data_IF_848485300327
#
_entry.id   IF_848485300327
#
_cell.length_a   1.000
_cell.length_b   1.000
_cell.length_c   1.000
_cell.angle_alpha   90.00
_cell.angle_beta   90.00
_cell.angle_gamma   90.00
#
_symmetry.space_group_name_H-M   'P 1'
#
loop_
_entity.id
_entity.type
_entity.pdbx_description
1 polymer ?
#
# COMPACT_ATOMS: atom_id res chain seq x y z
N UNK A 1 71.46 -31.24 10.02
CA UNK A 1 70.30 -30.49 10.34
C UNK A 1 69.44 -30.22 9.44
N UNK A 2 68.52 -30.86 8.76
CA UNK A 2 67.67 -30.71 8.03
C UNK A 2 66.71 -29.31 8.01
N UNK A 3 66.90 -28.65 7.07
CA UNK A 3 66.10 -27.47 7.42
C UNK A 3 64.61 -27.81 6.47
N UNK A 4 63.61 -27.69 7.12
CA UNK A 4 62.19 -27.85 6.93
C UNK A 4 61.85 -27.11 5.83
N UNK A 5 61.38 -27.97 4.36
CA UNK A 5 61.21 -27.16 3.41
C UNK A 5 59.10 -26.51 4.33
N UNK A 6 59.37 -25.88 4.74
CA UNK A 6 58.28 -24.71 5.34
C UNK A 6 56.83 -25.31 3.94
N UNK A 7 56.07 -25.59 4.10
CA UNK A 7 55.02 -25.97 3.25
C UNK A 7 54.05 -24.36 2.89
N UNK A 8 54.52 -23.67 2.26
CA UNK A 8 54.56 -22.68 1.93
C UNK A 8 53.25 -22.63 0.86
N UNK A 9 53.22 -24.03 -0.04
CA UNK A 9 52.03 -24.32 -0.98
C UNK A 9 50.37 -23.87 -0.15
N UNK A 10 50.66 -24.96 0.80
CA UNK A 10 49.53 -25.20 1.73
C UNK A 10 49.08 -23.88 2.31
N UNK A 11 49.91 -23.09 2.68
CA UNK A 11 49.63 -22.06 3.41
C UNK A 11 48.84 -20.96 2.87
N UNK A 12 49.38 -20.61 1.71
CA UNK A 12 49.29 -19.80 0.71
C UNK A 12 47.59 -19.86 0.34
N UNK A 13 47.23 -21.53 -0.14
CA UNK A 13 46.10 -22.34 -0.69
C UNK A 13 45.06 -21.56 0.29
N UNK A 14 45.46 -21.81 1.77
CA UNK A 14 44.57 -21.80 2.89
C UNK A 14 44.31 -20.33 2.71
N UNK A 15 45.36 -18.67 2.55
CA UNK A 15 45.54 -17.84 2.67
C UNK A 15 44.59 -17.40 1.70
N UNK A 16 44.79 -18.04 0.50
CA UNK A 16 43.81 -17.86 -0.62
C UNK A 16 42.19 -17.89 -0.71
N UNK A 17 41.91 -19.08 -0.05
CA UNK A 17 40.66 -20.03 0.52
C UNK A 17 39.90 -19.19 1.42
N UNK A 18 40.89 -18.31 2.67
CA UNK A 18 40.49 -17.61 3.46
C UNK A 18 40.05 -15.85 3.39
N UNK A 19 41.13 -15.17 2.80
CA UNK A 19 40.82 -14.14 1.94
C UNK A 19 40.00 -14.38 0.57
N UNK A 20 39.47 -15.69 -0.33
CA UNK A 20 38.30 -15.47 -0.91
C UNK A 20 36.92 -15.66 0.09
N UNK A 21 37.14 -16.58 0.91
CA UNK A 21 35.63 -16.42 2.08
C UNK A 21 35.43 -15.14 2.74
N UNK A 22 36.88 -14.11 2.99
CA UNK A 22 36.76 -13.05 3.42
C UNK A 22 36.05 -12.03 2.22
N UNK A 23 37.02 -12.34 0.66
CA UNK A 23 36.57 -11.26 -0.39
C UNK A 23 35.30 -11.20 -0.98
N UNK A 24 34.82 -12.47 -1.77
CA UNK A 24 33.40 -13.04 -2.03
C UNK A 24 31.96 -13.13 -1.24
N UNK A 25 32.40 -12.80 0.34
CA UNK A 25 31.15 -12.85 0.79
C UNK A 25 31.17 -11.30 1.55
N UNK A 26 30.41 -10.53 1.46
CA UNK A 26 30.14 -9.42 2.31
C UNK A 26 30.31 -9.59 3.92
N UNK A 27 31.12 -9.14 4.72
CA UNK A 27 31.12 -9.82 6.33
C UNK A 27 29.51 -9.42 6.57
N UNK A 28 28.76 -10.41 6.94
CA UNK A 28 27.85 -10.15 7.67
C UNK A 28 27.67 -11.06 8.54
N UNK A 29 27.14 -10.34 9.83
CA UNK A 29 26.79 -11.21 11.19
C UNK A 29 26.19 -12.72 11.06
N UNK A 30 26.79 -13.48 11.95
CA UNK A 30 26.58 -14.96 11.92
C UNK A 30 24.93 -15.11 12.63
N UNK A 31 24.47 -14.09 12.95
CA UNK A 31 22.81 -14.04 14.09
C UNK A 31 21.78 -13.45 12.49
N UNK A 32 22.11 -13.65 11.36
CA UNK A 32 21.29 -13.01 10.52
C UNK A 32 21.02 -14.08 9.62
N UNK A 33 19.59 -14.53 9.17
CA UNK A 33 19.52 -15.67 8.33
C UNK A 33 19.41 -15.19 6.98
N UNK A 34 19.46 -15.91 6.16
CA UNK A 34 19.37 -15.99 4.84
C UNK A 34 18.04 -15.24 4.27
N UNK A 35 17.89 -14.16 3.38
CA UNK A 35 16.71 -13.63 2.84
C UNK A 35 16.53 -14.34 1.58
N UNK A 36 17.31 -15.38 0.88
CA UNK A 36 16.85 -16.19 -0.01
C UNK A 36 17.02 -17.70 0.41
N UNK A 37 16.15 -18.95 0.37
CA UNK A 37 16.53 -20.23 0.88
C UNK A 37 16.54 -21.20 -0.62
N UNK A 38 17.09 -22.22 -0.11
CA UNK A 38 17.23 -23.21 -1.57
C UNK A 38 18.17 -23.17 -2.49
N UNK A 39 19.34 -22.80 -1.99
CA UNK A 39 20.34 -22.35 -2.65
C UNK A 39 20.52 -21.99 -4.08
N UNK A 40 19.25 -21.08 -4.30
CA UNK A 40 19.23 -20.38 -5.54
C UNK A 40 20.34 -20.18 -6.37
N UNK A 41 20.18 -20.07 -7.85
CA UNK A 41 21.25 -19.18 -8.42
C UNK A 41 21.14 -18.37 -9.35
N UNK A 42 21.78 -17.46 -10.04
CA UNK A 42 20.86 -16.19 -10.48
C UNK A 42 19.84 -16.51 -12.03
N UNK A 43 20.79 -18.09 -12.42
CA UNK A 43 19.98 -18.26 -13.46
C UNK A 43 18.24 -18.98 -12.70
N UNK A 44 18.48 -19.81 -11.35
CA UNK A 44 17.31 -20.03 -11.15
C UNK A 44 16.29 -19.24 -11.09
N UNK A 45 16.96 -17.54 -10.21
CA UNK A 45 16.12 -16.46 -9.79
C UNK A 45 15.65 -16.07 -11.00
N UNK A 46 16.20 -16.07 -11.93
CA UNK A 46 15.26 -15.46 -13.66
C UNK A 46 14.58 -16.31 -14.09
N UNK A 47 14.67 -17.55 -13.65
CA UNK A 47 13.64 -18.29 -14.38
C UNK A 47 12.40 -18.98 -13.60
N UNK A 48 12.33 -19.06 -12.22
CA UNK A 48 11.67 -18.94 -11.59
C UNK A 48 10.27 -17.98 -11.44
N UNK A 49 10.91 -16.62 -11.17
CA UNK A 49 10.12 -15.49 -12.18
C UNK A 49 9.76 -15.50 -12.87
N UNK A 50 10.37 -15.53 -14.20
CA UNK A 50 10.17 -15.43 -15.22
C UNK A 50 8.82 -16.25 -15.69
N UNK A 51 9.20 -17.79 -15.43
CA UNK A 51 8.19 -18.90 -15.49
C UNK A 51 6.55 -18.69 -15.55
N UNK A 52 6.18 -17.69 -14.69
CA UNK A 52 5.18 -17.24 -14.36
C UNK A 52 4.57 -16.45 -15.60
N UNK A 53 5.35 -15.58 -16.27
CA UNK A 53 4.64 -15.07 -16.78
C UNK A 53 4.70 -15.65 -18.76
N UNK A 54 5.90 -16.66 -18.68
CA UNK A 54 5.65 -17.88 -20.09
C UNK A 54 4.61 -18.34 -20.10
N UNK A 55 4.55 -19.41 -18.75
CA UNK A 55 3.19 -20.20 -18.87
C UNK A 55 1.90 -19.62 -19.71
N UNK A 56 1.08 -20.25 -19.88
CA UNK A 56 -0.01 -20.21 -20.12
C UNK A 56 -1.16 -19.85 -18.46
N UNK A 57 -1.89 -18.78 -18.53
CA UNK A 57 -3.03 -18.43 -17.24
C UNK A 57 -3.39 -19.95 -17.33
N UNK A 58 -3.45 -20.53 -15.65
CA UNK A 58 -4.46 -21.80 -15.27
C UNK A 58 -5.74 -21.27 -15.07
N UNK A 59 -6.49 -22.40 -14.86
CA UNK A 59 -8.32 -21.98 -15.06
C UNK A 59 -8.28 -21.54 -13.52
N UNK A 60 -8.20 -21.71 -12.57
CA UNK A 60 -8.26 -20.64 -11.29
C UNK A 60 -7.73 -19.47 -11.67
N UNK A 61 -6.78 -18.64 -12.58
CA UNK A 61 -6.26 -17.18 -12.60
C UNK A 61 -7.82 -17.16 -13.69
N UNK A 62 -8.26 -17.91 -14.58
CA UNK A 62 -9.26 -17.11 -15.26
C UNK A 62 -10.40 -17.23 -14.12
N UNK A 63 -10.79 -17.99 -13.72
CA UNK A 63 -12.05 -18.34 -12.53
C UNK A 63 -12.01 -16.52 -11.43
N UNK A 64 -11.08 -16.61 -11.01
CA UNK A 64 -10.47 -15.28 -10.63
C UNK A 64 -10.53 -13.68 -10.99
N UNK A 65 -10.10 -14.00 -12.11
CA UNK A 65 -10.27 -12.61 -12.94
C UNK A 65 -11.73 -12.69 -13.66
N UNK A 66 -12.55 -13.71 -13.39
CA UNK A 66 -13.91 -13.20 -14.36
C UNK A 66 -14.73 -13.18 -13.46
N UNK A 67 -14.05 -13.80 -11.70
CA UNK A 67 -15.22 -13.28 -10.60
C UNK A 67 -14.56 -11.74 -10.27
N UNK A 68 -13.40 -10.91 -10.41
CA UNK A 68 -12.80 -9.86 -10.30
C UNK A 68 -13.68 -8.95 -11.43
N UNK A 69 -13.86 -9.27 -12.54
CA UNK A 69 -14.24 -8.83 -13.92
C UNK A 69 -15.75 -8.66 -13.23
N UNK A 70 -16.34 -9.78 -12.93
CA UNK A 70 -17.88 -9.14 -12.60
C UNK A 70 -18.12 -8.58 -11.62
N UNK A 71 -17.37 -8.35 -9.83
CA UNK A 71 -17.29 -7.25 -9.34
C UNK A 71 -16.99 -6.00 -9.75
N UNK A 72 -16.33 -5.85 -10.90
CA UNK A 72 -15.87 -4.36 -11.53
C UNK A 72 -17.17 -3.98 -12.22
N UNK A 73 -17.54 -4.70 -12.81
CA UNK A 73 -19.18 -4.64 -13.46
C UNK A 73 -19.97 -3.98 -12.93
N UNK A 74 -20.46 -4.25 -11.71
CA UNK A 74 -21.36 -4.30 -10.88
C UNK A 74 -20.99 -2.81 -10.02
N UNK A 75 -19.56 -2.60 -9.81
CA UNK A 75 -19.32 -1.06 -9.54
C UNK A 75 -19.38 0.13 -10.98
N UNK A 76 -19.07 -0.65 -12.48
CA UNK A 76 -19.20 0.36 -13.20
C UNK A 76 -20.72 1.02 -13.30
N UNK A 77 -21.65 -0.43 -13.33
CA UNK A 77 -23.04 -0.16 -13.04
C UNK A 77 -23.54 1.18 -12.09
N UNK A 78 -23.17 0.49 -10.84
CA UNK A 78 -23.61 1.57 -9.87
C UNK A 78 -23.18 3.13 -10.21
N UNK A 79 -21.60 3.30 -10.40
CA UNK A 79 -21.14 4.62 -11.07
C UNK A 79 -22.02 5.07 -11.97
N UNK A 80 -22.64 4.59 -13.46
CA UNK A 80 -23.47 4.86 -14.32
C UNK A 80 -24.83 5.50 -13.95
N UNK A 81 -25.47 4.68 -12.73
CA UNK A 81 -26.35 5.20 -12.40
C UNK A 81 -26.42 6.22 -11.47
N UNK A 82 -25.20 6.47 -10.66
CA UNK A 82 -24.98 7.73 -9.88
C UNK A 82 -24.26 8.83 -10.68
N UNK A 83 -24.07 8.92 -11.62
CA UNK A 83 -23.90 9.69 -13.19
C UNK A 83 -24.88 10.80 -13.51
N UNK A 84 -25.95 9.14 -14.23
CA UNK A 84 -27.06 9.67 -14.75
C UNK A 84 -28.29 10.29 -14.50
N UNK A 85 -28.64 9.45 -13.00
CA UNK A 85 -29.86 10.08 -12.15
C UNK A 85 -28.74 10.82 -11.25
N UNK A 86 -28.19 11.16 -10.69
CA UNK A 86 -27.57 11.75 -9.51
C UNK A 86 -27.37 11.50 -8.29
N UNK A 87 -26.49 12.23 -7.62
CA UNK A 87 -25.87 11.30 -5.70
C UNK A 87 -27.08 11.54 -4.81
N UNK A 88 -28.48 12.03 -5.30
CA UNK A 88 -29.52 11.31 -4.47
C UNK A 88 -29.96 9.91 -4.74
N UNK A 89 -29.38 9.21 -5.58
CA UNK A 89 -29.40 7.86 -5.52
C UNK A 89 -28.89 7.58 -4.17
N UNK A 90 -27.59 7.87 -3.50
CA UNK A 90 -27.49 7.19 -2.34
C UNK A 90 -27.69 7.45 -1.25
N UNK A 91 -27.76 6.92 -0.41
CA UNK A 91 -28.36 6.92 1.39
C UNK A 91 -27.96 8.18 1.59
N UNK A 92 -27.17 9.30 1.61
CA UNK A 92 -26.93 10.27 1.89
C UNK A 92 -27.81 11.47 2.19
N UNK A 93 -27.69 12.44 3.24
CA UNK A 93 -28.77 13.34 3.60
C UNK A 93 -28.74 14.61 3.50
N UNK A 94 -28.85 15.40 3.96
CA UNK A 94 -28.76 17.13 4.35
C UNK A 94 -27.96 17.30 5.73
N UNK A 95 -27.41 16.27 6.47
CA UNK A 95 -26.68 16.36 7.34
C UNK A 95 -25.73 15.52 7.44
N UNK A 96 -25.98 14.23 6.84
CA UNK A 96 -24.33 13.12 6.42
C UNK A 96 -24.11 13.54 4.90
N UNK A 97 -23.51 14.53 4.54
CA UNK A 97 -22.87 15.06 3.26
C UNK A 97 -22.15 13.84 2.53
N UNK A 98 -21.27 13.17 3.75
CA UNK A 98 -19.98 12.47 3.26
C UNK A 98 -20.59 10.79 3.96
N UNK A 99 -19.80 9.76 3.67
CA UNK A 99 -20.03 8.45 4.21
C UNK A 99 -19.11 7.36 3.38
N UNK A 100 -19.69 6.54 2.62
CA UNK A 100 -19.22 5.41 2.06
C UNK A 100 -18.24 6.38 0.70
N UNK A 101 -18.30 6.86 0.53
CA UNK A 101 -17.58 7.37 -0.63
C UNK A 101 -16.29 8.39 0.05
N UNK A 102 -16.25 8.99 0.99
CA UNK A 102 -15.22 9.67 1.57
C UNK A 102 -14.30 8.32 2.28
N UNK A 103 -15.01 7.49 3.17
CA UNK A 103 -14.72 6.58 3.59
C UNK A 103 -14.04 5.57 2.97
N UNK A 104 -14.26 4.92 1.93
CA UNK A 104 -13.82 4.19 1.06
C UNK A 104 -12.70 4.79 -0.08
N UNK A 105 -12.33 6.34 -0.41
CA UNK A 105 -11.52 7.21 -0.57
C UNK A 105 -10.19 7.00 0.35
N UNK A 106 -10.51 7.27 1.55
CA UNK A 106 -9.10 7.41 2.77
C UNK A 106 -8.77 6.06 3.28
N UNK A 107 -9.76 4.78 3.12
CA UNK A 107 -9.53 3.37 2.86
C UNK A 107 -8.59 3.25 2.00
N UNK A 108 -8.75 3.44 0.07
CA UNK A 108 -7.62 3.50 -0.43
C UNK A 108 -6.66 3.99 -1.01
N UNK A 109 -6.32 5.38 -0.55
CA UNK A 109 -5.44 5.81 -0.31
C UNK A 109 -4.38 5.61 0.87
N UNK A 110 -5.11 5.33 2.08
CA UNK A 110 -4.28 4.79 2.94
C UNK A 110 -3.53 2.92 2.58
N UNK A 111 -4.20 2.30 2.34
CA UNK A 111 -3.95 0.89 1.62
C UNK A 111 -1.88 1.66 0.62
N UNK A 112 -2.68 2.27 -0.20
CA UNK A 112 -1.84 2.61 -1.16
C UNK A 112 -0.17 2.83 -0.63
N UNK A 113 -0.72 3.60 0.80
CA UNK A 113 0.84 4.07 1.32
C UNK A 113 1.95 2.94 1.87
N UNK A 114 1.50 1.85 1.66
CA UNK A 114 2.77 1.30 2.38
C UNK A 114 3.57 0.34 1.02
N UNK A 115 3.21 0.25 0.37
CA UNK A 115 3.65 0.20 -1.06
C UNK A 115 5.10 0.63 -1.44
N UNK A 116 4.72 2.35 -1.44
CA UNK A 116 5.60 3.41 -1.82
C UNK A 116 6.64 3.20 -0.14
N UNK A 117 5.85 3.38 1.14
CA UNK A 117 7.03 2.83 2.24
C UNK A 117 7.95 1.71 1.99
N UNK A 118 7.57 0.53 1.70
CA UNK A 118 8.17 -0.50 1.81
C UNK A 118 9.19 -0.58 0.44
N UNK A 119 8.95 0.36 -0.33
CA UNK A 119 9.98 0.74 -2.03
C UNK A 119 10.80 2.03 -1.11
N UNK A 120 10.35 2.72 -0.53
CA UNK A 120 11.30 4.14 -0.51
C UNK A 120 11.80 4.60 0.66
N UNK A 121 11.14 4.29 2.15
CA UNK A 121 11.72 4.51 3.25
C UNK A 121 12.11 2.87 3.78
N UNK A 122 12.20 1.92 3.36
CA UNK A 122 12.90 0.66 3.48
C UNK A 122 13.96 0.90 3.19
N UNK A 123 14.41 1.29 1.98
CA UNK A 123 15.20 1.66 0.62
C UNK A 123 16.26 3.09 1.59
N UNK A 124 16.22 3.39 2.31
CA UNK A 124 16.79 4.55 2.86
C UNK A 124 17.33 4.12 3.57
N UNK A 125 16.56 3.41 4.54
CA UNK A 125 16.96 2.45 5.69
C UNK A 125 18.18 1.30 5.26
N UNK A 126 18.49 0.87 4.33
CA UNK A 126 18.91 -0.14 3.41
C UNK A 126 18.51 -1.37 4.03
N UNK A 127 17.05 -1.65 4.13
CA UNK A 127 16.56 -2.96 4.45
C UNK A 127 16.72 -3.72 3.55
N UNK A 128 17.28 -4.41 2.99
CA UNK A 128 17.74 -5.52 2.51
C UNK A 128 16.38 -6.77 2.06
N UNK A 129 15.51 -7.11 3.08
CA UNK A 129 14.43 -7.91 3.28
C UNK A 129 13.48 -7.00 2.16
N UNK A 130 13.75 -5.82 2.16
CA UNK A 130 12.34 -5.00 1.26
C UNK A 130 12.31 -6.18 -0.61
N UNK A 131 13.75 -6.49 -0.88
CA UNK A 131 13.64 -6.60 -2.43
C UNK A 131 12.40 -7.73 -2.83
N UNK A 132 12.50 -8.39 -2.12
CA UNK A 132 11.69 -9.54 -2.65
C UNK A 132 10.03 -9.20 -2.99
N UNK A 133 9.38 -7.96 -1.93
CA UNK A 133 8.12 -7.10 -1.63
C UNK A 133 8.25 -6.41 -2.36
N UNK A 134 8.94 -4.87 -2.71
CA UNK A 134 8.78 -4.19 -3.04
C UNK A 134 8.01 -3.67 -4.66
N UNK A 135 8.22 -4.88 -5.37
CA UNK A 135 7.95 -4.78 -6.78
C UNK A 135 6.08 -4.65 -6.96
N UNK A 136 5.92 -5.76 -5.82
CA UNK A 136 4.33 -5.98 -5.75
C UNK A 136 3.75 -4.83 -4.87
N UNK A 137 4.15 -4.68 -3.86
CA UNK A 137 4.01 -3.64 -3.24
C UNK A 137 3.63 -1.92 -3.99
N UNK A 138 4.84 -1.44 -4.74
CA UNK A 138 4.27 -0.71 -5.86
C UNK A 138 3.33 -0.88 -6.88
N UNK A 139 3.10 -1.96 -7.39
CA UNK A 139 2.07 -1.81 -7.84
C UNK A 139 0.70 -1.97 -7.21
N UNK A 140 0.28 -2.91 -5.71
CA UNK A 140 -0.46 -2.65 -5.12
C UNK A 140 -0.51 -0.81 -4.96
N UNK A 141 0.07 -0.01 -4.58
CA UNK A 141 0.07 1.22 -4.28
C UNK A 141 -0.59 2.19 -5.46
N UNK A 142 0.22 1.99 -6.33
CA UNK A 142 -0.54 2.56 -7.85
C UNK A 142 -1.99 2.23 -8.43
N UNK A 143 -2.48 0.75 -8.37
CA UNK A 143 -3.57 0.14 -8.21
C UNK A 143 -4.87 0.79 -7.23
N UNK A 144 -4.39 1.01 -5.96
CA UNK A 144 -4.92 1.43 -5.03
C UNK A 144 -5.23 2.69 -5.29
N UNK A 145 -4.66 3.41 -5.25
CA UNK A 145 -4.88 4.90 -6.14
C UNK A 145 -5.32 5.35 -6.85
N UNK A 146 -5.56 4.48 -8.03
CA UNK A 146 -6.40 4.33 -8.94
C UNK A 146 -7.75 4.11 -8.51
N UNK A 147 -7.53 3.55 -7.58
CA UNK A 147 -9.48 2.79 -6.99
C UNK A 147 -9.78 4.13 -6.13
N UNK A 148 -8.93 5.00 -5.48
CA UNK A 148 -8.94 5.92 -4.60
C UNK A 148 -9.73 7.23 -5.74
N UNK A 149 -8.69 7.51 -6.78
CA UNK A 149 -8.99 8.49 -7.40
C UNK A 149 -10.41 8.88 -8.25
N UNK A 150 -11.36 7.20 -8.28
CA UNK A 150 -12.85 7.95 -8.76
C UNK A 150 -13.31 8.25 -7.76
N UNK A 151 -12.92 8.64 -6.58
CA UNK A 151 -14.23 8.32 -5.46
C UNK A 151 -14.19 10.18 -5.71
N UNK A 152 -13.23 11.16 -5.59
CA UNK A 152 -12.97 12.15 -5.96
C UNK A 152 -13.87 12.90 -6.69
N UNK A 153 -14.15 11.91 -7.58
CA UNK A 153 -14.64 12.37 -9.27
C UNK A 153 -16.56 12.02 -9.30
N UNK A 154 -16.57 10.59 -8.91
CA UNK A 154 -17.99 10.48 -8.80
C UNK A 154 -18.64 10.24 -7.82
N UNK A 155 -18.16 11.15 -6.50
CA UNK A 155 -18.93 11.84 -5.79
C UNK A 155 -19.35 13.62 -5.71
N UNK A 156 -18.84 13.97 -6.98
CA UNK A 156 -19.48 15.41 -7.28
C UNK A 156 -20.45 14.84 -8.11
N UNK A 157 -21.68 16.14 -7.73
CA UNK A 157 -22.65 16.01 -8.20
C UNK A 157 -22.98 16.84 -9.80
N UNK A 158 -21.45 17.23 -10.42
CA UNK A 158 -21.15 17.64 -11.65
C UNK A 158 -19.83 17.22 -11.98
N UNK A 159 -19.72 15.70 -11.95
CA UNK A 159 -18.48 15.02 -12.14
C UNK A 159 -17.95 15.90 -13.85
N UNK A 160 -18.12 16.36 -14.97
CA UNK A 160 -17.71 16.87 -15.75
C UNK A 160 -17.36 17.96 -15.94
N UNK A 161 -17.25 19.03 -14.74
CA UNK A 161 -16.56 19.71 -14.56
C UNK A 161 -15.29 19.82 -13.56
N UNK A 162 -14.77 18.65 -13.18
CA UNK A 162 -13.97 18.39 -12.47
C UNK A 162 -12.73 19.18 -13.09
N UNK A 163 -12.17 19.55 -14.13
CA UNK A 163 -11.23 20.49 -14.57
C UNK A 163 -11.10 21.37 -14.06
N UNK A 164 -12.75 22.08 -13.42
CA UNK A 164 -12.63 23.39 -13.05
C UNK A 164 -10.95 23.47 -11.54
N UNK A 165 -10.86 22.77 -11.09
CA UNK A 165 -9.88 22.33 -9.59
C UNK A 165 -8.41 22.76 -10.58
N UNK A 166 -8.42 22.72 -11.86
CA UNK A 166 -6.66 23.31 -12.55
C UNK A 166 -6.78 24.43 -12.36
N UNK A 167 -5.46 25.09 -11.52
CA UNK A 167 -5.69 26.29 -11.81
C UNK A 167 -4.88 26.87 -13.51
N UNK A 168 -5.81 26.74 -14.47
CA UNK A 168 -5.29 26.93 -15.62
C UNK A 168 -5.92 28.53 -16.21
N UNK A 169 -4.84 29.28 -17.01
CA UNK A 169 -5.98 30.36 -17.55
C UNK A 169 -6.84 30.08 -18.50
N UNK A 170 -8.21 30.91 -18.01
CA UNK A 170 -9.55 30.91 -18.91
C UNK A 170 -9.83 31.99 -19.13
N UNK A 171 -10.91 31.91 -20.60
CA UNK A 171 -11.99 33.17 -20.57
C UNK A 171 -12.98 33.61 -20.02
N UNK A 172 -13.24 33.05 -18.24
CA UNK A 172 -13.84 33.80 -17.34
C UNK A 172 -13.23 34.83 -16.92
N UNK A 173 -12.08 35.58 -17.12
CA UNK A 173 -11.69 36.74 -16.68
C UNK A 173 -10.49 36.49 -16.18
N UNK A 174 -9.94 36.72 -14.35
CA UNK A 174 -9.19 36.28 -13.95
C UNK A 174 -9.87 35.62 -12.80
N UNK A 175 -10.58 34.75 -13.42
CA UNK A 175 -11.39 33.88 -12.50
C UNK A 175 -10.09 32.35 -11.88
N UNK A 176 -9.97 32.25 -10.66
CA UNK A 176 -8.90 31.34 -10.24
C UNK A 176 -9.71 30.44 -9.19
N UNK A 177 -8.87 29.32 -8.81
CA UNK A 177 -9.25 28.22 -7.15
C UNK A 177 -8.56 29.14 -6.18
N UNK A 178 -9.39 28.60 -4.77
CA UNK A 178 -8.74 29.17 -4.01
C UNK A 178 -7.87 28.11 -3.12
N UNK A 179 -6.53 28.44 -2.77
CA UNK A 179 -5.83 27.84 -2.08
C UNK A 179 -5.53 27.55 -0.81
N UNK A 180 -6.76 27.70 -0.17
CA UNK A 180 -7.10 27.78 0.98
C UNK A 180 -7.65 26.14 1.05
N UNK A 181 -8.56 25.47 0.50
CA UNK A 181 -8.81 24.29 0.51
C UNK A 181 -8.39 23.46 0.73
N UNK A 182 -8.40 22.29 1.85
CA UNK A 182 -7.96 21.08 1.76
C UNK A 182 -7.98 19.80 0.66
N UNK A 183 -9.53 20.32 0.25
CA UNK A 183 -9.92 19.31 -1.10
C UNK A 183 -8.92 19.55 -2.29
N UNK A 184 -8.46 20.89 -2.17
CA UNK A 184 -7.85 20.94 -3.79
C UNK A 184 -6.47 21.00 -3.56
N UNK A 185 -5.98 20.81 -1.92
CA UNK A 185 -4.65 20.04 -2.04
C UNK A 185 -5.15 18.75 -1.80
N UNK A 186 -6.04 18.06 -1.97
CA UNK A 186 -6.10 16.30 -1.99
C UNK A 186 -6.11 16.54 -3.71
N UNK A 187 -6.61 17.47 -4.14
CA UNK A 187 -6.32 17.01 -5.85
C UNK A 187 -4.58 17.18 -6.49
N UNK A 188 -4.06 17.93 -5.80
CA UNK A 188 -2.58 18.06 -5.72
C UNK A 188 -1.79 16.99 -5.10
N UNK A 189 -2.10 16.42 -3.99
CA UNK A 189 -1.52 15.18 -3.40
C UNK A 189 -1.86 14.11 -4.10
N UNK A 190 -2.63 14.18 -5.04
CA UNK A 190 -3.18 12.46 -4.89
C UNK A 190 -2.35 12.51 -6.70
N UNK A 191 -2.49 13.36 -7.39
CA UNK A 191 -2.27 13.78 -8.44
C UNK A 191 -0.56 13.85 -8.50
N UNK A 192 0.14 14.33 -7.79
CA UNK A 192 1.66 13.96 -7.95
C UNK A 192 1.96 13.15 -7.17
N UNK A 193 1.17 12.61 -5.76
CA UNK A 193 1.30 11.06 -5.44
C UNK A 193 1.39 10.03 -6.80
N UNK A 194 0.32 9.58 -7.19
CA UNK A 194 0.03 8.76 -8.31
C UNK A 194 1.49 9.32 -9.14
N UNK A 195 1.59 10.37 -9.71
CA UNK A 195 2.60 10.33 -11.14
C UNK A 195 4.14 10.21 -10.37
N UNK A 196 4.72 10.72 -9.47
CA UNK A 196 5.88 9.95 -8.67
C UNK A 196 5.84 8.61 -8.38
N UNK A 197 4.68 8.08 -7.96
CA UNK A 197 4.51 6.46 -7.52
C UNK A 197 4.83 6.04 -9.28
N UNK A 198 4.06 5.78 -9.94
CA UNK A 198 4.54 5.52 -11.20
C UNK A 198 5.64 5.27 -11.64
N UNK A 199 5.91 6.92 -11.83
CA UNK A 199 7.51 6.97 -11.97
C UNK A 199 8.80 6.05 -11.36
N UNK A 200 8.72 6.22 -10.08
CA UNK A 200 9.36 5.40 -9.76
C UNK A 200 9.28 3.85 -9.67
N UNK A 201 7.63 2.96 -9.74
CA UNK A 201 7.80 2.04 -10.20
C UNK A 201 7.86 1.71 -11.35
N UNK A 202 7.84 2.30 -12.46
CA UNK A 202 8.49 2.30 -14.04
C UNK A 202 9.55 2.44 -13.78
N UNK A 203 10.62 3.21 -13.45
CA UNK A 203 11.95 2.83 -13.05
C UNK A 203 12.60 2.00 -12.49
N UNK A 204 11.61 1.62 -11.76
CA UNK A 204 12.59 -0.23 -10.72
C UNK A 204 12.23 -1.24 -11.47
N UNK A 205 10.89 -0.82 -12.74
CA UNK A 205 10.98 -2.12 -13.75
C UNK A 205 12.12 -2.51 -15.20
N UNK A 206 12.70 -1.27 -14.93
CA UNK A 206 13.35 -1.35 -16.66
C UNK A 206 13.80 -2.39 -16.51
N UNK A 207 15.08 -2.94 -15.74
CA UNK A 207 16.20 -4.14 -15.80
C UNK A 207 15.25 -5.41 -15.82
N UNK A 208 14.02 -5.89 -15.40
CA UNK A 208 13.07 -6.58 -15.43
C UNK A 208 12.61 -6.93 -16.89
N UNK A 209 11.74 -5.47 -17.41
CA UNK A 209 11.33 -5.85 -18.37
C UNK A 209 12.36 -5.92 -19.13
N UNK A 210 13.66 -5.35 -19.32
CA UNK A 210 14.17 -5.83 -20.22
C UNK A 210 15.03 -7.37 -20.40
N UNK A 211 15.01 -8.24 -18.85
CA UNK A 211 14.76 -9.54 -18.91
C UNK A 211 14.07 -10.07 -19.68
N UNK A 212 12.25 -10.17 -19.20
CA UNK A 212 11.50 -10.59 -19.86
C UNK A 212 11.72 -9.94 -21.24
N UNK A 213 11.84 -9.03 -22.08
CA UNK A 213 11.89 -8.74 -23.42
C UNK A 213 13.02 -10.08 -24.30
N UNK A 214 14.22 -10.02 -23.59
CA UNK A 214 15.08 -10.94 -24.49
C UNK A 214 14.77 -12.67 -24.03
N UNK A 215 13.70 -13.09 -23.17
CA UNK A 215 13.18 -14.20 -22.87
C UNK A 215 12.00 -14.66 -23.60
N UNK A 216 11.70 -13.50 -23.99
CA UNK A 216 10.07 -13.89 -25.15
C UNK A 216 10.37 -14.18 -26.15
N UNK A 217 9.72 -15.32 -26.72
CA UNK A 217 10.16 -16.02 -27.99
C UNK A 217 8.62 -15.51 -28.55
N UNK A 218 7.37 -15.13 -27.82
CA UNK A 218 6.52 -14.73 -29.10
C UNK A 218 6.86 -13.10 -29.52
N UNK A 219 6.76 -12.96 -30.95
CA UNK A 219 7.20 -11.92 -31.66
C UNK A 219 6.50 -10.89 -30.63
N UNK A 220 4.75 -10.45 -30.56
CA UNK A 220 4.20 -9.37 -30.59
C UNK A 220 4.22 -9.23 -28.58
N UNK A 221 4.77 -10.22 -27.94
CA UNK A 221 4.91 -9.85 -26.54
C UNK A 221 6.46 -9.36 -26.47
N UNK A 222 7.50 -9.61 -27.08
CA UNK A 222 9.28 -9.24 -27.53
C UNK A 222 8.83 -8.07 -27.88
N UNK A 223 7.88 -7.36 -28.91
CA UNK A 223 7.57 -6.26 -29.15
C UNK A 223 7.44 -5.25 -27.96
N UNK A 224 6.27 -5.55 -27.11
CA UNK A 224 5.78 -4.89 -25.92
C UNK A 224 6.65 -4.87 -24.72
N UNK A 225 7.64 -5.75 -24.69
CA UNK A 225 8.81 -5.73 -23.70
C UNK A 225 9.95 -4.40 -24.38
N UNK A 226 10.38 -4.73 -25.58
CA UNK A 226 11.40 -3.56 -26.68
C UNK A 226 10.84 -2.65 -26.36
N UNK A 227 9.26 -1.64 -26.43
CA UNK A 227 8.91 -0.66 -26.22
C UNK A 227 9.66 -0.11 -24.40
N UNK A 228 8.71 -1.42 -24.19
CA UNK A 228 8.71 -0.47 -22.52
C UNK A 228 10.27 -0.77 -21.99
N UNK A 229 10.97 -1.41 -22.06
CA UNK A 229 12.26 -1.58 -21.81
C UNK A 229 13.20 -0.26 -21.95
N UNK A 230 12.65 0.40 -22.99
CA UNK A 230 13.25 1.67 -23.07
C UNK A 230 15.02 1.58 -23.67
N UNK A 231 15.20 0.43 -24.66
CA UNK A 231 16.93 0.32 -25.03
C UNK A 231 17.70 -0.40 -23.82
N UNK A 232 17.13 -0.46 -22.66
CA UNK A 232 18.15 -1.16 -21.39
C UNK A 232 19.17 -1.80 -21.87
N UNK A 233 20.22 -1.78 -21.52
CA UNK A 233 21.23 -2.54 -21.73
C UNK A 233 22.37 -3.09 -20.76
N UNK A 234 22.10 -2.86 -19.86
CA UNK A 234 22.64 -3.11 -18.53
C UNK A 234 24.20 -2.62 -18.30
N UNK A 235 24.49 -1.50 -19.16
CA UNK A 235 25.72 -1.35 -18.84
C UNK A 235 26.25 -0.77 -17.73
N UNK A 236 27.15 -0.75 -17.29
CA UNK A 236 27.92 0.37 -15.46
C UNK A 236 27.36 1.41 -15.86
N UNK A 237 27.44 2.16 -16.90
CA UNK A 237 27.02 3.81 -16.89
C UNK A 237 25.42 4.12 -16.54
N UNK A 238 24.54 3.07 -16.97
CA UNK A 238 23.26 2.77 -16.84
C UNK A 238 22.73 2.61 -15.90
N UNK A 239 23.32 1.56 -14.78
CA UNK A 239 23.43 1.14 -13.71
C UNK A 239 23.81 2.17 -12.70
N UNK A 240 24.55 3.13 -12.76
CA UNK A 240 25.38 4.50 -11.56
C UNK A 240 24.31 5.25 -11.79
N UNK A 241 23.79 5.67 -13.00
CA UNK A 241 23.04 6.46 -12.41
C UNK A 241 21.23 6.03 -12.62
N UNK A 242 21.07 4.79 -12.67
CA UNK A 242 19.83 4.13 -12.23
C UNK A 242 20.01 4.49 -11.03
N UNK A 243 20.93 4.01 -9.88
CA UNK A 243 20.75 4.04 -8.07
C UNK A 243 20.75 5.23 -8.37
N UNK A 244 21.79 6.30 -8.66
CA UNK A 244 21.55 7.71 -8.15
C UNK A 244 19.67 8.04 -8.37
N UNK A 245 19.13 7.96 -9.42
CA UNK A 245 17.96 8.45 -9.61
C UNK A 245 17.09 7.69 -8.68
N UNK A 246 17.18 6.21 -8.50
CA UNK A 246 16.55 6.12 -7.88
C UNK A 246 16.43 6.07 -6.05
N UNK A 247 17.68 6.40 -6.06
CA UNK A 247 18.02 7.08 -4.11
C UNK A 247 17.38 8.69 -4.16
N UNK A 248 17.69 9.37 -5.10
CA UNK A 248 16.86 10.74 -5.14
C UNK A 248 15.24 10.26 -5.27
N UNK A 249 14.41 9.49 -5.93
CA UNK A 249 13.26 9.60 -5.77
C UNK A 249 12.50 8.99 -4.49
N UNK A 250 13.75 7.94 -3.92
CA UNK A 250 13.42 6.93 -2.50
C UNK A 250 12.86 8.48 -1.54
N UNK A 251 14.68 9.14 -1.47
CA UNK A 251 14.35 10.35 -0.45
C UNK A 251 13.50 11.06 -0.99
N UNK A 252 12.54 11.97 -1.94
CA UNK A 252 11.61 12.91 -2.29
C UNK A 252 10.06 11.92 -2.26
N UNK A 253 9.79 10.37 -2.36
CA UNK A 253 8.82 9.63 -1.93
C UNK A 253 8.33 10.08 -0.95
N UNK A 254 9.64 9.60 0.31
CA UNK A 254 9.40 9.43 1.65
C UNK A 254 8.58 10.82 1.92
N UNK A 255 9.06 12.34 1.90
CA UNK A 255 8.06 13.34 2.49
C UNK A 255 6.48 13.45 1.71
N UNK A 256 6.53 12.67 0.56
CA UNK A 256 5.65 12.77 -0.12
C UNK A 256 4.65 12.11 0.33
N UNK A 257 4.84 10.46 1.02
CA UNK A 257 3.76 9.41 1.93
C UNK A 257 3.46 10.14 2.67
N UNK A 258 4.13 10.94 3.72
CA UNK A 258 4.01 11.37 5.08
C UNK A 258 2.92 12.84 4.83
N UNK A 259 3.11 13.56 3.71
CA UNK A 259 2.70 14.93 3.53
C UNK A 259 1.42 14.66 2.53
N UNK A 260 0.62 13.30 2.08
CA UNK A 260 -0.31 12.95 0.84
C UNK A 260 -1.51 12.87 1.85
N UNK A 261 -0.69 11.55 2.98
CA UNK A 261 -2.16 11.08 3.77
C UNK A 261 -2.53 12.10 5.25
N UNK A 262 -1.89 12.94 5.03
CA UNK A 262 -1.70 14.38 6.02
C UNK A 262 -2.94 15.22 5.60
N UNK A 263 -2.58 15.31 4.15
CA UNK A 263 -3.67 16.62 3.23
C UNK A 263 -4.79 15.60 3.81
N UNK A 264 -5.41 14.68 3.17
CA UNK A 264 -6.01 13.77 3.49
C UNK A 264 -6.74 13.79 4.75
N UNK A 265 -5.89 14.03 5.70
CA UNK A 265 -6.23 14.11 7.15
C UNK A 265 -6.68 15.53 7.43
N UNK A 266 -6.38 16.65 6.65
CA UNK A 266 -6.70 18.05 7.13
C UNK A 266 -7.91 17.89 6.43
N UNK A 267 -8.41 17.46 5.38
CA UNK A 267 -10.43 17.83 5.26
C UNK A 267 -11.03 17.61 6.41
N UNK A 268 -10.37 16.64 7.60
CA UNK A 268 -11.00 16.30 8.70
C UNK A 268 -10.70 17.43 9.52
N UNK A 269 -9.57 17.41 9.92
CA UNK A 269 -8.76 17.71 11.11
C UNK A 269 -8.59 19.59 11.34
N UNK A 270 -8.90 20.68 10.35
CA UNK A 270 -9.37 21.63 9.58
C UNK A 270 -10.93 22.17 9.47
N UNK A 271 -11.94 20.98 9.99
CA UNK A 271 -13.09 21.34 10.60
C UNK A 271 -13.11 22.15 11.85
N UNK A 272 -14.10 22.18 11.86
CA UNK A 272 -14.81 22.74 12.91
C UNK A 272 -15.91 21.90 13.59
N UNK A 273 -16.23 20.25 13.47
CA UNK A 273 -17.22 19.55 13.59
C UNK A 273 -16.27 18.58 14.89
N UNK A 274 -17.06 18.71 15.80
CA UNK A 274 -16.99 18.04 17.21
C UNK A 274 -15.75 16.56 16.81
N UNK A 275 -15.30 16.41 17.43
CA UNK A 275 -14.47 14.83 16.78
C UNK A 275 -14.05 14.57 15.77
N UNK A 276 -13.94 15.74 14.77
CA UNK A 276 -13.02 16.44 13.77
C UNK A 276 -11.61 16.59 14.12
N UNK A 277 -12.00 18.51 14.53
CA UNK A 277 -11.23 19.09 14.95
C UNK A 277 -10.25 18.71 15.97
N UNK A 278 -9.46 17.94 15.58
CA UNK A 278 -7.53 17.04 16.04
C UNK A 278 -6.70 17.75 15.19
N UNK A 279 -5.90 18.39 16.54
CA UNK A 279 -4.32 18.40 16.17
C UNK A 279 -3.60 16.77 16.23
N UNK A 280 -4.23 15.56 16.29
CA UNK A 280 -3.01 14.49 16.41
C UNK A 280 -3.61 14.01 15.06
N UNK A 281 -4.93 14.41 14.13
CA UNK A 281 -4.91 13.39 12.92
C UNK A 281 -4.28 13.16 12.26
N UNK A 282 -3.12 14.58 11.54
CA UNK A 282 -1.97 14.38 10.52
C UNK A 282 -1.11 13.21 11.01
N UNK A 283 -0.36 12.62 11.88
CA UNK A 283 0.58 11.34 12.29
C UNK A 283 -0.53 10.07 12.75
N UNK A 284 -1.36 10.12 13.37
CA UNK A 284 -2.44 9.34 13.50
C UNK A 284 -3.23 8.66 12.08
N UNK A 285 -3.27 9.24 11.38
CA UNK A 285 -3.69 8.61 9.86
C UNK A 285 -3.02 8.54 9.53
N UNK A 286 -1.55 8.64 9.13
CA UNK A 286 -0.71 7.82 7.91
C UNK A 286 -0.18 6.91 9.04
N UNK A 287 -0.01 7.01 10.75
CA UNK A 287 0.03 5.34 10.95
C UNK A 287 -0.85 4.55 10.84
N UNK A 288 -2.54 5.00 10.68
CA UNK A 288 -3.34 4.18 10.06
C UNK A 288 -3.11 3.34 9.16
N UNK A 289 -2.67 4.39 8.16
CA UNK A 289 -2.38 3.85 6.64
C UNK A 289 -1.13 3.19 6.36
N UNK A 290 -0.29 3.06 7.21
CA UNK A 290 0.61 2.16 7.37
C UNK A 290 0.45 1.19 7.60
N UNK A 291 -0.53 1.15 9.07
CA UNK A 291 -1.02 -0.40 9.58
C UNK A 291 -1.60 -0.85 8.77
N UNK A 292 -2.80 -0.67 7.71
CA UNK A 292 -3.97 -0.76 6.67
C UNK A 292 -2.82 -1.49 5.60
N UNK A 293 -2.52 -0.87 5.00
CA UNK A 293 -1.31 -0.89 4.03
C UNK A 293 -0.56 -2.37 3.66
N UNK A 294 0.49 -2.20 5.09
CA UNK A 294 1.18 -3.32 5.63
C UNK A 294 0.01 -5.13 5.42
N UNK A 295 -0.95 -4.71 6.00
CA UNK A 295 -2.37 -5.58 6.33
C UNK A 295 -2.49 -5.90 4.36
N UNK A 296 -2.98 -5.54 3.75
CA UNK A 296 -3.37 -5.51 2.64
C UNK A 296 -2.16 -6.49 1.75
N UNK A 297 -1.00 -5.40 1.86
CA UNK A 297 0.68 -6.24 1.60
C UNK A 297 0.80 -7.63 1.45
N UNK A 298 0.36 -7.92 3.21
CA UNK A 298 0.59 -9.63 3.26
C UNK A 298 -0.43 -10.11 3.51
N UNK A 299 -2.17 -10.12 2.69
CA UNK A 299 -3.03 -10.33 2.70
C UNK A 299 -2.61 -11.43 1.13
N UNK A 300 -2.09 -9.90 0.29
CA UNK A 300 -2.04 -10.29 -1.40
C UNK A 300 -0.39 -11.30 -1.70
N UNK A 301 0.56 -11.13 -0.39
CA UNK A 301 1.90 -11.59 -0.73
C UNK A 301 1.76 -13.10 -0.09
N UNK A 302 1.13 -13.08 0.68
CA UNK A 302 0.27 -14.85 1.04
C UNK A 302 -0.11 -15.64 -0.20
N UNK A 303 -1.18 -15.07 -0.09
CA UNK A 303 -1.50 -15.52 -1.66
C UNK A 303 -0.64 -16.11 -2.71
N UNK A 304 0.03 -14.79 -3.58
CA UNK A 304 0.86 -14.71 -4.63
C UNK A 304 2.09 -15.48 -4.09
N UNK A 305 2.56 -16.04 -2.51
CA UNK A 305 2.98 -16.75 -2.40
C UNK A 305 2.93 -18.32 -2.42
N UNK A 306 1.61 -18.60 -2.21
CA UNK A 306 1.40 -19.92 -2.08
C UNK A 306 0.89 -20.60 -3.39
N UNK A 307 0.01 -19.62 -4.45
CA UNK A 307 -0.54 -19.94 -5.89
C UNK A 307 0.54 -19.81 -6.87
N UNK A 308 1.62 -18.76 -6.49
CA UNK A 308 2.81 -18.94 -7.10
C UNK A 308 4.35 -19.75 -7.05
N UNK A 309 4.13 -20.82 -5.93
CA UNK A 309 5.28 -21.20 -5.26
C UNK A 309 6.37 -20.51 -5.29
N UNK A 310 6.55 -18.85 -4.32
CA UNK A 310 7.28 -18.21 -3.92
C UNK A 310 7.94 -18.37 -2.85
N UNK A 311 8.00 -19.86 -2.14
CA UNK A 311 8.52 -19.66 -0.95
C UNK A 311 9.72 -19.54 -0.56
N UNK A 312 10.64 -19.30 -1.14
CA UNK A 312 11.94 -19.31 -1.32
C UNK A 312 12.28 -18.00 -1.58
N UNK A 313 11.37 -17.10 -2.03
CA UNK A 313 11.55 -15.85 -1.94
C UNK A 313 10.97 -14.69 -1.21
N UNK A 314 9.81 -15.23 -0.87
CA UNK A 314 8.85 -15.00 0.65
C UNK A 314 9.16 -15.76 1.64
N UNK A 315 9.91 -15.52 2.04
CA UNK A 315 10.27 -16.64 3.58
C UNK A 315 9.05 -15.96 4.82
N UNK A 316 9.16 -16.82 5.65
CA UNK A 316 8.49 -16.54 6.81
C UNK A 316 8.97 -15.35 7.73
N UNK A 317 10.70 -14.98 7.54
CA UNK A 317 11.53 -14.16 8.21
C UNK A 317 10.56 -12.65 7.84
N UNK A 318 10.48 -12.46 6.13
CA UNK A 318 9.31 -11.18 5.94
C UNK A 318 8.54 -11.26 6.24
N UNK A 319 7.67 -11.97 6.34
CA UNK A 319 5.96 -11.98 6.45
C UNK A 319 6.29 -11.45 8.83
N UNK A 320 7.32 -12.33 9.55
CA UNK A 320 7.74 -12.01 10.52
C UNK A 320 7.88 -10.45 10.62
N UNK A 321 9.08 -9.39 10.20
CA UNK A 321 9.08 -8.08 10.13
C UNK A 321 8.40 -7.38 9.64
N UNK A 322 7.21 -7.52 8.48
CA UNK A 322 5.76 -6.82 8.31
C UNK A 322 4.84 -6.66 9.13
N UNK A 323 4.82 -8.15 10.06
CA UNK A 323 3.60 -8.16 11.53
C UNK A 323 4.71 -7.64 12.57
N UNK A 324 6.06 -7.27 12.40
CA UNK A 324 6.35 -6.09 13.72
C UNK A 324 5.94 -4.79 13.46
N UNK A 325 6.59 -4.27 12.19
CA UNK A 325 5.84 -3.08 11.40
C UNK A 325 4.08 -2.54 11.83
N UNK A 326 3.82 -4.05 10.69
CA UNK A 326 2.29 -3.57 11.74
C UNK A 326 1.63 -3.42 13.29
N UNK A 327 2.16 -3.99 13.90
CA UNK A 327 2.06 -4.14 15.49
C UNK A 327 2.48 -2.82 16.07
N UNK A 328 4.07 -2.44 15.60
CA UNK A 328 4.11 -1.01 15.84
C UNK A 328 3.26 0.31 15.46
N UNK A 329 3.02 -0.02 14.27
CA UNK A 329 1.84 0.82 13.62
C UNK A 329 0.21 0.98 14.62
N UNK A 330 0.28 -0.40 15.00
CA UNK A 330 -1.18 -0.53 15.12
C UNK A 330 -1.36 -0.47 16.73
N UNK A 331 -0.38 -0.19 17.44
CA UNK A 331 -0.19 0.15 18.65
C UNK A 331 0.15 1.48 19.22
N UNK A 332 0.88 2.33 18.08
CA UNK A 332 0.50 3.84 18.15
C UNK A 332 -1.05 4.35 17.50
N UNK A 333 -1.58 3.65 16.67
CA UNK A 333 -3.04 3.13 16.32
C UNK A 333 -4.18 3.72 17.94
N UNK A 334 -3.71 2.48 18.53
CA UNK A 334 -4.43 2.49 19.63
C UNK A 334 -4.08 3.21 20.59
N UNK A 335 -2.93 3.88 20.89
CA UNK A 335 -2.36 5.15 21.64
C UNK A 335 -3.13 6.05 21.55
N UNK A 336 -3.47 6.41 19.90
CA UNK A 336 -4.44 7.75 19.26
C UNK A 336 -5.84 8.01 19.85
N UNK A 337 -6.03 6.11 19.97
CA UNK A 337 -7.72 6.74 20.85
C UNK A 337 -7.81 6.72 21.66
N UNK A 338 -7.04 6.58 22.58
CA UNK A 338 -6.92 6.00 23.82
C UNK A 338 -6.58 7.47 24.18
N UNK A 339 -5.81 8.62 23.57
CA UNK A 339 -5.27 9.99 23.73
C UNK A 339 -6.62 10.79 23.25
N UNK A 340 -7.41 10.29 22.07
CA UNK A 340 -8.77 10.84 21.99
C UNK A 340 -9.76 10.69 23.07
N UNK A 341 -9.94 9.90 23.30
CA UNK A 341 -10.77 9.57 24.41
C UNK A 341 -10.34 10.61 25.82
N UNK A 342 -9.24 10.22 26.35
CA UNK A 342 -8.41 11.50 27.88
C UNK A 342 -8.59 13.01 26.85
N UNK A 343 -8.56 13.21 25.92
CA UNK A 343 -8.20 14.63 25.59
C UNK A 343 -9.65 15.33 25.46
N UNK A 344 -10.93 14.39 24.65
CA UNK A 344 -12.31 14.86 24.87
C UNK A 344 -13.07 15.01 25.98
N UNK A 345 -12.20 14.20 27.20
CA UNK A 345 -12.70 14.13 28.60
C UNK A 345 -12.45 15.18 28.91
N UNK A 346 -10.64 15.75 28.97
CA UNK A 346 -9.65 16.55 29.64
C UNK A 346 -10.51 17.92 29.02
N UNK A 347 -10.57 17.85 28.27
CA UNK A 347 -11.38 19.34 27.59
C UNK A 347 -12.30 20.55 28.50
N UNK A 348 -13.25 19.41 28.43
CA UNK A 348 -14.04 20.34 29.31
C UNK A 348 -15.26 20.69 28.73
N UNK A 349 -15.30 20.13 27.02
CA UNK A 349 -15.88 20.56 26.00
C UNK A 349 -17.31 19.78 26.20
N UNK A 350 -18.86 19.94 26.65
CA UNK A 350 -19.68 19.28 26.56
C UNK A 350 -19.54 18.61 25.05
N UNK A 351 -19.47 19.34 23.79
CA UNK A 351 -19.74 18.78 22.57
C UNK A 351 -18.72 17.66 22.31
N UNK A 352 -17.50 17.46 22.89
CA UNK A 352 -16.54 16.71 22.41
C UNK A 352 -17.28 15.55 23.68
N UNK A 353 -16.99 15.62 25.06
CA UNK A 353 -17.51 14.43 25.85
C UNK A 353 -19.05 13.83 25.42
N UNK A 354 -19.94 14.50 24.66
CA UNK A 354 -21.16 13.98 24.05
C UNK A 354 -20.58 13.42 22.99
N UNK A 355 -19.95 13.79 22.24
CA UNK A 355 -19.29 12.98 20.49
C UNK A 355 -18.20 11.32 21.34
N UNK A 356 -17.66 11.30 22.48
CA UNK A 356 -17.13 10.48 23.00
C UNK A 356 -18.36 9.04 23.60
N UNK A 357 -19.62 10.15 24.01
CA UNK A 357 -20.12 8.80 24.77
C UNK A 357 -21.26 8.40 23.30
N UNK A 358 -21.48 9.07 22.21
CA UNK A 358 -22.00 9.12 21.22
C UNK A 358 -21.14 7.93 20.10
N UNK A 359 -19.89 8.05 20.44
CA UNK A 359 -19.14 6.85 20.21
C UNK A 359 -19.35 5.67 20.53
N UNK A 360 -19.19 5.19 22.20
CA UNK A 360 -19.33 4.45 22.77
C UNK A 360 -20.34 4.10 23.13
N UNK A 361 -21.33 4.35 23.17
CA UNK A 361 -23.08 4.07 23.40
C UNK A 361 -24.43 4.46 22.20
N UNK A 362 -23.64 5.60 21.20
CA UNK A 362 -24.92 5.98 20.50
C UNK A 362 -24.78 4.68 19.72
N UNK A 363 -26.54 5.24 18.64
CA UNK A 363 -26.82 4.45 17.54
C UNK A 363 -25.63 3.45 16.21
N UNK A 364 -24.49 4.19 16.37
CA UNK A 364 -23.19 3.60 15.73
C UNK A 364 -22.10 2.59 16.32
N UNK A 365 -22.37 2.73 17.87
CA UNK A 365 -21.15 2.20 19.14
C UNK A 365 -20.83 0.39 18.76
N UNK A 366 -21.84 0.06 17.81
CA UNK A 366 -21.53 -1.45 17.31
C UNK A 366 -20.16 -1.37 15.69
N UNK A 367 -19.87 0.15 15.29
CA UNK A 367 -18.86 0.48 14.87
C UNK A 367 -18.01 0.73 15.07
N UNK A 368 -17.94 1.55 16.43
CA UNK A 368 -17.30 1.79 17.25
C UNK A 368 -16.01 1.13 17.78
N UNK A 369 -16.80 0.19 18.51
CA UNK A 369 -16.67 -1.23 18.94
C UNK A 369 -15.39 -2.42 18.24
N UNK A 370 -16.02 -2.32 17.19
CA UNK A 370 -16.05 -3.29 15.86
C UNK A 370 -13.77 -2.77 15.62
N UNK A 371 -14.47 -1.46 15.70
CA UNK A 371 -13.00 -0.61 15.18
C UNK A 371 -11.84 -0.69 15.99
N UNK A 372 -12.41 -0.75 17.53
CA UNK A 372 -11.37 -0.68 18.52
C UNK A 372 -10.95 -1.73 18.53
N UNK A 373 -11.51 -2.74 18.75
CA UNK A 373 -11.15 -4.74 19.26
C UNK A 373 -10.55 -4.70 17.29
N UNK A 374 -10.96 -4.52 16.52
CA UNK A 374 -9.96 -4.81 14.90
C UNK A 374 -8.21 -4.46 15.46
N UNK A 375 -9.23 -2.93 15.64
CA UNK A 375 -7.09 -2.15 15.47
C UNK A 375 -6.62 -2.42 16.98
N UNK A 376 -7.19 -2.18 17.58
CA UNK A 376 -6.58 -1.81 19.07
C UNK A 376 -6.32 -3.47 19.51
N UNK A 377 -6.69 -3.58 19.84
CA UNK A 377 -6.73 -5.28 20.46
C UNK A 377 -6.25 -6.51 19.88
N UNK A 378 -7.29 -7.17 18.77
CA UNK A 378 -6.30 -8.04 17.67
C UNK A 378 -4.96 -8.17 17.33
N UNK A 379 -4.73 -6.83 17.17
CA UNK A 379 -2.69 -6.72 16.70
C UNK A 379 -1.73 -7.08 17.58
N UNK A 380 -2.37 -7.04 18.74
CA UNK A 380 -1.73 -7.03 20.46
C UNK A 380 -1.18 -8.78 19.70
N UNK A 381 -2.08 -9.80 19.63
CA UNK A 381 -1.77 -10.80 19.28
C UNK A 381 -0.10 -11.13 18.60
N UNK A 382 0.09 -10.22 17.62
CA UNK A 382 1.69 -10.01 17.33
C UNK A 382 2.35 -10.19 18.14
N UNK A 383 2.46 -10.04 19.41
CA UNK A 383 3.30 -9.89 20.38
C UNK A 383 3.56 -11.47 20.69
N UNK A 384 3.05 -12.13 19.77
CA UNK A 384 3.69 -13.75 20.39
C UNK A 384 4.35 -14.26 18.84
N UNK A 385 5.46 -14.29 19.27
CA UNK A 385 6.00 -15.39 18.34
C UNK A 385 5.60 -16.26 17.22
N UNK A 386 4.90 -17.10 17.96
CA UNK A 386 3.99 -18.30 17.65
C UNK A 386 3.13 -17.96 16.12
N UNK A 387 2.52 -16.67 16.66
CA UNK A 387 1.37 -15.84 16.00
C UNK A 387 2.02 -15.64 14.57
N UNK A 388 2.84 -14.62 14.92
CA UNK A 388 3.81 -13.85 14.24
C UNK A 388 4.81 -14.95 12.73
N UNK A 389 4.78 -16.36 13.38
CA UNK A 389 5.21 -17.39 12.23
C UNK A 389 4.22 -18.03 11.50
N UNK A 390 3.25 -17.87 11.85
CA UNK A 390 2.25 -19.15 11.54
C UNK A 390 1.18 -18.11 10.35
N UNK A 391 2.14 -18.34 9.06
CA UNK A 391 0.89 -17.94 7.95
C UNK A 391 -0.55 -17.69 7.84
N UNK A 392 -1.01 -19.11 8.56
CA UNK A 392 -2.95 -19.36 8.12
C UNK A 392 -2.99 -17.93 9.44
N UNK A 393 -2.55 -17.67 10.26
CA UNK A 393 -3.31 -16.75 11.61
C UNK A 393 -2.50 -15.39 11.22
N UNK A 394 -1.80 -15.16 10.42
CA UNK A 394 -1.58 -13.56 9.83
C UNK A 394 -2.30 -13.05 8.45
N UNK A 395 -2.83 -14.05 7.83
CA UNK A 395 -3.62 -14.27 7.02
C UNK A 395 -5.11 -13.36 7.95
N UNK A 396 -5.39 -14.82 8.85
CA UNK A 396 -6.79 -13.71 9.00
C UNK A 396 -6.12 -12.52 9.97
N UNK A 397 -5.39 -12.72 10.69
CA UNK A 397 -4.99 -10.94 10.96
C UNK A 397 -5.15 -10.03 10.75
N UNK A 398 -4.70 -9.84 8.90
CA UNK A 398 -4.47 -9.43 7.62
C UNK A 398 -6.02 -8.77 7.16
N UNK A 399 -6.74 -9.84 7.44
CA UNK A 399 -8.58 -9.29 7.44
C UNK A 399 -9.30 -8.47 8.15
N UNK A 400 -8.75 -8.99 9.60
CA UNK A 400 -9.50 -7.86 10.62
C UNK A 400 -8.61 -6.62 10.72
N UNK A 401 -7.49 -6.67 10.13
CA UNK A 401 -7.06 -5.49 10.32
C UNK A 401 -7.75 -4.43 9.09
N UNK A 402 -7.51 -5.17 8.12
CA UNK A 402 -8.17 -4.58 7.04
C UNK A 402 -9.60 -3.75 7.21
N UNK A 403 -10.59 -4.53 7.73
CA UNK A 403 -12.04 -4.40 8.12
C UNK A 403 -12.20 -3.40 9.20
N UNK A 404 -11.28 -3.23 10.41
CA UNK A 404 -11.35 -2.48 11.42
C UNK A 404 -10.63 -0.98 10.43
N UNK A 405 -9.87 -0.94 9.92
CA UNK A 405 -9.36 0.02 9.50
C UNK A 405 -10.57 1.07 8.04
N UNK A 406 -11.17 -0.12 7.87
CA UNK A 406 -12.51 0.49 7.33
C UNK A 406 -13.38 1.41 7.73
N UNK A 407 -13.45 0.58 8.98
CA UNK A 407 -14.73 0.98 10.12
C UNK A 407 -14.08 2.08 10.45
N UNK A 408 -12.67 2.67 11.05
CA UNK A 408 -12.02 3.74 11.58
C UNK A 408 -12.30 4.56 10.74
N UNK A 409 -12.34 4.88 9.49
CA UNK A 409 -12.95 6.02 8.59
C UNK A 409 -14.18 5.62 8.93
N UNK A 410 -15.05 5.19 8.37
CA UNK A 410 -16.78 5.32 8.45
C UNK A 410 -17.02 5.85 9.93
N UNK A 411 -16.21 5.77 11.22
CA UNK A 411 -17.08 5.82 12.15
C UNK A 411 -16.16 7.29 12.64
N UNK A 412 -15.28 7.81 11.94
CA UNK A 412 -14.46 8.92 12.44
C UNK A 412 -15.89 10.09 11.38
N UNK A 413 -15.94 9.47 10.35
CA UNK A 413 -16.61 10.50 9.37
C UNK A 413 -18.42 10.47 10.18
N UNK A 414 -18.90 8.57 9.78
CA UNK A 414 -20.07 9.05 10.02
C UNK A 414 -20.64 9.58 11.44
N UNK A 415 -20.03 8.87 12.65
CA UNK A 415 -20.30 9.37 14.01
C UNK A 415 -20.15 10.53 14.36
N UNK A 416 -19.12 11.51 13.92
CA UNK A 416 -19.31 12.97 14.05
C UNK A 416 -20.01 13.71 13.19
N UNK A 417 -20.93 13.06 12.33
CA UNK A 417 -21.39 14.00 11.19
C UNK A 417 -23.21 13.92 11.51
N UNK A 418 -23.55 12.66 11.77
CA UNK A 418 -25.05 12.26 12.42
C UNK A 418 -25.64 13.03 13.46
N UNK A 419 -24.72 13.56 14.28
CA UNK A 419 -25.02 14.26 15.79
C UNK A 419 -23.90 14.70 15.73
N UNK A 420 -24.00 16.19 15.77
CA UNK A 420 -23.46 17.86 16.11
C UNK A 420 -23.86 18.57 16.73
N UNK A 421 -23.65 19.35 17.26
CA UNK A 421 -23.67 20.51 17.59
C UNK A 421 -25.34 20.86 17.92
N UNK A 422 -26.25 20.96 17.16
CA UNK A 422 -27.56 20.90 16.89
C UNK A 422 -28.49 19.58 17.20
N UNK A 423 -29.24 19.03 18.26
CA UNK A 423 -30.24 18.26 18.19
C UNK A 423 -31.47 17.93 17.32
N UNK A 424 -31.67 18.87 16.58
CA UNK A 424 -32.59 18.91 15.55
C UNK A 424 -32.01 18.35 14.15
N UNK A 425 -30.87 18.58 13.91
CA UNK A 425 -30.46 17.94 12.58
C UNK A 425 -29.81 16.65 12.93
N UNK A 426 -30.18 15.86 13.95
CA UNK A 426 -29.36 14.96 14.00
C UNK A 426 -30.22 13.68 13.41
N UNK A 427 -29.54 12.73 12.71
CA UNK A 427 -30.65 11.61 11.86
C UNK A 427 -29.67 10.22 11.80
N UNK A 428 -29.62 9.23 11.25
CA UNK A 428 -29.34 8.05 11.00
C UNK A 428 -28.95 8.17 9.47
N UNK A 429 -27.89 7.32 9.24
CA UNK A 429 -27.87 7.08 7.93
C UNK A 429 -27.47 5.57 7.34
N UNK A 430 -28.15 5.19 6.37
CA UNK A 430 -27.89 3.84 5.99
C UNK A 430 -27.54 3.70 4.28
N UNK A 431 -26.29 3.15 3.87
CA UNK A 431 -26.18 3.16 2.79
C UNK A 431 -26.85 2.48 2.05
N UNK A 432 -26.83 3.16 0.47
CA UNK A 432 -27.75 2.82 -0.21
C UNK A 432 -27.07 1.02 -1.14
N UNK A 433 -27.72 0.55 -1.87
CA UNK A 433 -27.05 -0.51 -2.76
C UNK A 433 -26.51 0.10 -3.72
N UNK A 434 -26.24 1.39 -3.81
CA UNK A 434 -25.72 1.55 -5.15
C UNK A 434 -24.10 2.22 -4.24
N UNK A 435 -24.59 2.58 -3.17
CA UNK A 435 -22.57 2.78 -2.47
C UNK A 435 -21.90 1.32 -2.37
N UNK A 436 -22.69 0.47 -1.96
CA UNK A 436 -22.18 -1.03 -1.31
C UNK A 436 -21.62 -1.60 -2.87
N UNK A 437 -22.58 -0.80 -4.05
CA UNK A 437 -21.75 -1.21 -5.64
C UNK A 437 -20.64 -0.98 -5.66
N UNK A 438 -19.93 0.51 -5.34
CA UNK A 438 -19.27 0.79 -5.28
C UNK A 438 -18.42 0.91 -4.66
N UNK A 439 -18.28 0.50 -3.62
CA UNK A 439 -17.50 -0.66 -2.90
C UNK A 439 -17.27 -1.68 -3.26
N UNK A 440 -17.50 -2.48 -3.67
CA UNK A 440 -17.76 -3.93 -4.29
C UNK A 440 -17.03 -4.04 -5.56
N UNK A 441 -17.46 -2.29 -6.64
CA UNK A 441 -16.32 -2.62 -7.37
C UNK A 441 -15.43 -2.00 -7.68
N UNK A 442 -14.69 -1.35 -6.52
CA UNK A 442 -13.74 -0.71 -6.52
C UNK A 442 -12.90 -1.68 -5.86
N UNK A 443 -13.42 -3.07 -5.16
CA UNK A 443 -12.55 -4.18 -4.94
C UNK A 443 -12.26 -5.18 -6.34
N UNK A 444 -13.38 -5.11 -7.09
CA UNK A 444 -13.44 -5.31 -8.67
C UNK A 444 -12.29 -5.13 -9.44
N UNK A 445 -12.22 -3.20 -9.00
CA UNK A 445 -11.20 -2.74 -9.91
C UNK A 445 -9.77 -3.28 -9.53
N UNK A 446 -9.36 -2.94 -8.47
CA UNK A 446 -8.03 -3.02 -7.57
C UNK A 446 -7.70 -4.86 -8.13
N UNK A 447 -8.60 -6.29 -8.38
CA UNK A 447 -8.09 -7.16 -8.24
C UNK A 447 -7.98 -7.41 -9.41
N UNK A 448 -8.81 -6.82 -10.56
CA UNK A 448 -8.93 -6.86 -12.35
C UNK A 448 -7.45 -6.64 -12.57
N UNK A 449 -6.90 -5.10 -12.20
CA UNK A 449 -5.75 -4.90 -12.54
C UNK A 449 -4.90 -5.11 -11.68
N UNK A 450 -4.71 -5.53 -10.61
CA UNK A 450 -3.51 -6.87 -9.58
C UNK A 450 -3.61 -7.70 -10.47
N UNK A 451 -4.55 -8.87 -11.08
CA UNK A 451 -4.48 -10.34 -11.99
C UNK A 451 -4.14 -10.08 -12.88
N UNK A 452 -4.00 -8.62 -13.73
CA UNK A 452 -3.36 -8.14 -14.69
C UNK A 452 -1.78 -7.79 -14.32
N UNK A 453 -1.40 -7.02 -13.63
CA UNK A 453 0.09 -6.96 -13.29
C UNK A 453 0.60 -8.56 -12.83
N UNK A 454 0.27 -9.35 -11.94
CA UNK A 454 0.48 -10.69 -11.82
C UNK A 454 1.31 -11.53 -13.26
N UNK A 455 0.48 -10.85 -14.66
CA UNK A 455 0.68 -11.54 -15.24
C UNK A 455 1.36 -10.97 -16.97
N UNK A 456 1.20 -9.59 -16.69
CA UNK A 456 2.37 -8.72 -17.91
C UNK A 456 3.38 -8.71 -17.25
N UNK A 457 3.81 -8.11 -15.78
CA UNK A 457 5.09 -7.81 -14.97
C UNK A 457 5.50 -8.78 -13.90
N UNK A 458 6.73 -8.23 -14.22
CA UNK A 458 7.63 -9.54 -13.13
C UNK A 458 6.80 -9.21 -11.78
N UNK A 459 6.67 -9.65 -10.63
CA UNK A 459 6.11 -9.79 -9.39
C UNK A 459 7.16 -9.38 -8.16
N UNK A 460 8.62 -9.39 -8.60
CA UNK A 460 9.94 -9.39 -7.60
C UNK A 460 10.38 -9.26 -8.46
N UNK A 461 11.05 -7.96 -8.03
CA UNK A 461 12.36 -7.97 -8.51
C UNK A 461 13.50 -8.07 -8.88
N UNK A 462 13.86 -8.76 -10.13
CA UNK A 462 14.82 -9.48 -10.02
C UNK A 462 16.31 -9.22 -10.00
N UNK A 463 16.53 -7.90 -10.47
CA UNK A 463 17.64 -7.28 -10.44
C UNK A 463 18.19 -6.96 -9.00
N UNK A 464 16.90 -6.86 -8.28
CA UNK A 464 17.41 -6.44 -6.70
C UNK A 464 17.66 -7.96 -5.93
N UNK A 465 16.86 -8.74 -6.16
CA UNK A 465 16.91 -10.23 -5.32
C UNK A 465 18.56 -10.90 -6.02
N UNK A 466 18.56 -10.94 -7.13
CA UNK A 466 20.10 -11.36 -7.57
C UNK A 466 21.06 -10.51 -6.91
N UNK A 467 20.97 -8.86 -6.28
CA UNK A 467 22.03 -8.50 -5.42
C UNK A 467 21.88 -8.68 -3.92
N UNK A 468 21.33 -9.30 -3.46
CA UNK A 468 20.88 -10.20 -2.15
C UNK A 468 21.26 -11.68 -1.95
N UNK A 469 21.62 -12.32 -3.03
CA UNK A 469 21.07 -13.49 -3.13
C UNK A 469 22.31 -14.25 -2.05
N UNK A 470 23.38 -13.76 -2.31
CA UNK A 470 24.58 -14.37 -1.19
C UNK A 470 24.32 -13.60 0.73
N UNK A 471 23.28 -12.84 0.27
CA UNK A 471 22.90 -12.28 1.87
C UNK A 471 22.79 -13.14 2.84
N UNK A 472 24.15 -12.93 4.10
CA UNK A 472 23.78 -14.20 5.11
C UNK A 472 23.71 -15.39 5.13
N UNK A 473 24.39 -15.75 3.73
CA UNK A 473 24.51 -16.96 3.45
C UNK A 473 25.97 -17.53 4.17
N UNK A 474 26.07 -18.37 5.05
CA UNK A 474 27.33 -18.72 5.98
C UNK A 474 27.67 -20.09 5.34
#
# INVERSE_FOLDING_TARGET
MTLEQIDLSRDEIRLRDEVARITEHAVVAPIRDPLVTGDRTYADVSNDINLIHERKAGTGWWIAFGIAVTLLTVGVIAGYLTVTIGIGTWGLNRTVGWAFDITNFVFWIGIGHAGTFISAILYLFNQKWRTSINRSAEAMTLIAVMCAGLFPIIHMGRPWLFYWFLPYPNTRGSLWVNFRSPLLWDFFAISTYFTISLVFWYLGLLPDIATARDRSKIKWRKKFYTILSLGWNGSNRTWWRYETVYGILAALATPLVLSVHSIVSFDFATSVIPGWHSTIFPPYFVAGAIFSGFAMVMTLMILVRKIMHLENYLTIDHFEKMCKVTLLTGSIVGLSYLTELFIGFYSGSPSELFMIINRLFGPYAWGYWIMFTCNALIPQLLWFKRLRRSIPMIFVLTLFVNLGMWFERFVIIMVSLHRDYLPSSWTYYIPSPVEIGLLIGSFGLFFTAFLLFLRIFPIIATSEIKGVLRYAKH
#
